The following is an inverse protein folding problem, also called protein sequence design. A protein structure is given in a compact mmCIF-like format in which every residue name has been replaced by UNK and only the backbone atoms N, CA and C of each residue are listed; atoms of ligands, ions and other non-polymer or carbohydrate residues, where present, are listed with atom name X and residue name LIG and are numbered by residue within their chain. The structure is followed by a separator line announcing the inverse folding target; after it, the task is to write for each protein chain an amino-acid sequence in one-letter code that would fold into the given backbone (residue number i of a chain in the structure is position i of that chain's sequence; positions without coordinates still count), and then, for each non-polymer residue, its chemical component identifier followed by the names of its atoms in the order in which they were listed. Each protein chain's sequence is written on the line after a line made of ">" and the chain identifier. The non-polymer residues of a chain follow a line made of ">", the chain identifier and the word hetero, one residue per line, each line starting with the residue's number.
data_IF_642032719450
#
_entry.id   IF_642032719450
#
_cell.length_a   1.000
_cell.length_b   1.000
_cell.length_c   1.000
_cell.angle_alpha   90.00
_cell.angle_beta   90.00
_cell.angle_gamma   90.00
#
_symmetry.space_group_name_H-M   'P 1'
#
loop_
_entity.id
_entity.type
_entity.pdbx_description
1 polymer ?
#
# COMPACT_ATOMS: atom_id res chain seq x y z
N UNK A 1 -57.74 24.56 18.42
CA UNK A 1 -57.00 23.37 17.56
C UNK A 1 -56.45 24.56 16.92
N UNK A 2 -55.14 24.30 16.29
CA UNK A 2 -54.49 24.45 15.05
C UNK A 2 -53.29 25.82 15.40
N UNK A 3 -52.86 25.99 16.60
CA UNK A 3 -51.51 26.88 16.51
C UNK A 3 -50.35 26.16 17.16
N UNK A 4 -49.99 25.20 17.68
CA UNK A 4 -48.83 24.96 18.14
C UNK A 4 -47.86 23.77 17.45
N UNK A 5 -48.17 23.61 16.64
CA UNK A 5 -47.34 22.28 15.91
C UNK A 5 -46.43 22.76 14.64
N UNK A 6 -47.05 23.82 14.71
CA UNK A 6 -45.64 24.54 13.13
C UNK A 6 -44.41 24.84 13.76
N UNK A 7 -44.07 25.08 14.78
CA UNK A 7 -42.61 25.91 15.29
C UNK A 7 -41.83 25.14 15.62
N UNK A 8 -42.31 23.99 16.52
CA UNK A 8 -41.06 22.86 16.17
C UNK A 8 -40.24 22.25 15.55
N UNK A 9 -40.84 22.07 14.18
CA UNK A 9 -40.44 21.38 12.89
C UNK A 9 -39.09 22.31 12.43
N UNK A 10 -39.20 23.27 12.32
CA UNK A 10 -38.05 24.52 11.84
C UNK A 10 -36.44 24.27 12.63
N UNK A 11 -36.36 23.76 13.81
CA UNK A 11 -35.25 24.23 14.50
C UNK A 11 -34.44 23.03 14.48
N UNK A 12 -35.41 21.32 13.92
CA UNK A 12 -34.59 20.31 13.43
C UNK A 12 -33.89 19.59 12.04
N UNK A 13 -33.86 20.63 10.92
CA UNK A 13 -33.53 20.95 9.93
C UNK A 13 -32.74 21.63 9.80
N UNK A 14 -31.84 22.01 10.69
CA UNK A 14 -30.87 23.20 10.59
C UNK A 14 -29.84 21.98 10.98
N UNK A 15 -29.75 21.25 11.81
CA UNK A 15 -28.95 20.44 12.60
C UNK A 15 -28.22 19.28 11.34
N UNK A 16 -29.39 18.87 10.77
CA UNK A 16 -29.33 17.83 9.40
C UNK A 16 -28.17 18.52 8.78
N UNK A 17 -27.92 19.58 8.42
CA UNK A 17 -26.90 20.67 7.53
C UNK A 17 -25.76 20.29 7.92
N UNK A 18 -25.31 20.12 9.07
CA UNK A 18 -23.81 20.01 10.16
C UNK A 18 -23.24 18.84 9.23
N UNK A 19 -23.75 17.54 8.93
CA UNK A 19 -23.15 16.39 8.67
C UNK A 19 -22.19 16.62 7.65
N UNK A 20 -21.25 18.06 7.47
CA UNK A 20 -19.91 18.07 6.52
C UNK A 20 -19.79 16.83 6.13
N UNK A 21 -19.78 16.57 4.49
CA UNK A 21 -19.09 15.33 3.83
C UNK A 21 -17.44 16.12 4.78
N UNK A 22 -16.96 15.33 5.27
CA UNK A 22 -15.53 15.32 5.48
C UNK A 22 -15.06 14.22 3.80
N UNK A 23 -14.65 15.22 3.03
CA UNK A 23 -14.27 14.59 1.77
C UNK A 23 -12.77 14.47 2.53
N UNK A 24 -13.10 12.92 2.64
CA UNK A 24 -12.05 11.50 2.87
C UNK A 24 -10.97 11.60 1.44
N UNK A 25 -10.39 13.18 0.98
CA UNK A 25 -9.37 12.69 -0.09
C UNK A 25 -8.99 11.30 -0.33
N UNK A 26 -9.60 11.04 -1.51
CA UNK A 26 -9.43 9.41 -2.27
C UNK A 26 -7.73 8.99 -2.42
N UNK A 27 -6.98 8.50 -1.00
CA UNK A 27 -6.05 7.52 -1.55
C UNK A 27 -6.12 6.59 -2.55
N UNK A 28 -5.46 7.05 -3.81
CA UNK A 28 -5.52 6.42 -5.16
C UNK A 28 -4.05 5.69 -5.34
N UNK A 29 -4.64 4.24 -5.08
CA UNK A 29 -3.66 2.75 -5.34
C UNK A 29 -3.46 2.28 -6.53
N UNK A 30 -2.97 2.80 -7.18
CA UNK A 30 -2.62 2.27 -8.74
C UNK A 30 -1.50 0.88 -8.60
N UNK A 31 -2.16 -0.44 -9.16
CA UNK A 31 -1.11 -1.72 -8.75
C UNK A 31 -0.45 -2.05 -10.58
N UNK A 32 0.30 -2.06 -10.90
CA UNK A 32 0.35 -3.51 -11.83
C UNK A 32 1.51 -4.71 -11.39
N UNK A 33 1.64 -5.36 -12.27
CA UNK A 33 2.17 -6.43 -12.08
C UNK A 33 3.45 -7.08 -13.53
N UNK A 34 5.13 -6.88 -13.15
CA UNK A 34 5.69 -7.28 -14.15
C UNK A 34 6.23 -8.75 -14.27
N UNK A 35 5.79 -9.69 -15.31
CA UNK A 35 5.72 -11.03 -15.01
C UNK A 35 4.86 -12.32 -15.16
N UNK A 36 4.66 -13.20 -14.92
CA UNK A 36 3.55 -13.83 -14.94
C UNK A 36 3.26 -14.46 -13.64
N UNK A 37 2.23 -14.28 -13.10
CA UNK A 37 1.64 -14.60 -12.03
C UNK A 37 1.89 -16.04 -11.60
N UNK A 38 1.79 -16.79 -12.14
CA UNK A 38 2.21 -18.31 -12.03
C UNK A 38 3.43 -18.58 -11.97
N UNK A 39 4.44 -17.82 -12.40
CA UNK A 39 5.66 -18.00 -12.11
C UNK A 39 6.27 -17.37 -10.88
N UNK A 40 7.41 -17.92 -10.25
CA UNK A 40 8.05 -17.21 -9.13
C UNK A 40 8.80 -16.00 -9.48
N UNK A 41 9.66 -14.79 -9.05
CA UNK A 41 10.30 -13.67 -9.87
C UNK A 41 9.57 -12.71 -10.23
N UNK A 42 8.16 -12.68 -9.98
CA UNK A 42 7.72 -11.78 -10.80
C UNK A 42 7.63 -10.20 -10.09
N UNK A 43 7.50 -9.30 -10.56
CA UNK A 43 6.99 -7.74 -9.59
C UNK A 43 5.99 -7.52 -9.70
N UNK A 44 5.24 -7.19 -8.22
CA UNK A 44 4.19 -6.53 -8.14
C UNK A 44 4.47 -5.32 -7.62
N UNK A 45 3.86 -3.99 -8.16
CA UNK A 45 4.12 -2.70 -8.34
C UNK A 45 2.74 -2.02 -7.65
N UNK A 46 2.89 -1.29 -6.77
CA UNK A 46 2.40 -0.53 -5.56
C UNK A 46 2.49 0.96 -6.02
N UNK A 47 1.47 1.98 -6.29
CA UNK A 47 1.92 3.25 -6.29
C UNK A 47 0.59 3.80 -5.99
N UNK A 48 0.80 4.48 -4.32
CA UNK A 48 0.07 5.40 -4.03
C UNK A 48 0.24 6.89 -3.85
N UNK A 49 -0.76 7.18 -4.45
CA UNK A 49 -0.67 8.64 -3.99
C UNK A 49 -2.03 9.53 -3.92
N UNK A 50 -1.50 10.34 -3.02
CA UNK A 50 -2.31 11.14 -1.74
C UNK A 50 -2.69 12.45 -2.37
N UNK A 51 -2.99 13.47 -1.86
CA UNK A 51 -2.89 15.02 -1.68
C UNK A 51 -1.49 15.62 -1.67
N UNK A 52 -0.78 14.96 -0.76
CA UNK A 52 0.94 15.67 -0.68
C UNK A 52 1.99 15.02 -1.56
N UNK A 53 2.03 13.39 -1.33
CA UNK A 53 2.70 12.93 -1.95
C UNK A 53 2.43 11.48 -2.96
N UNK A 54 3.44 10.96 -3.44
CA UNK A 54 3.78 10.03 -4.03
C UNK A 54 4.42 8.43 -3.42
N UNK A 55 3.65 7.80 -3.16
CA UNK A 55 4.75 6.29 -2.12
C UNK A 55 4.66 5.41 -3.61
N UNK A 56 6.09 5.06 -3.74
CA UNK A 56 5.89 3.72 -4.55
C UNK A 56 6.98 2.66 -4.59
N UNK A 57 6.12 1.36 -4.25
CA UNK A 57 6.72 0.34 -3.36
C UNK A 57 6.56 -0.74 -4.64
N UNK A 58 8.14 -1.46 -4.79
CA UNK A 58 8.13 -2.51 -5.60
C UNK A 58 8.19 -4.02 -5.04
N UNK A 59 7.96 -4.75 -4.85
CA UNK A 59 7.93 -6.21 -4.51
C UNK A 59 8.29 -7.23 -5.15
N UNK A 60 9.21 -8.18 -5.28
CA UNK A 60 9.56 -9.51 -5.97
C UNK A 60 9.03 -10.19 -4.94
N UNK A 61 7.62 -11.45 -5.35
CA UNK A 61 7.14 -12.67 -5.56
C UNK A 61 8.05 -13.55 -5.54
N UNK A 62 8.61 -14.73 -4.88
CA UNK A 62 8.69 -15.93 -5.12
C UNK A 62 8.00 -16.80 -4.86
N UNK A 63 8.65 -18.12 -5.02
CA UNK A 63 7.89 -19.56 -4.70
C UNK A 63 7.46 -19.62 -3.11
N UNK A 64 6.18 -20.22 -2.61
CA UNK A 64 5.94 -20.49 -1.29
C UNK A 64 5.12 -19.10 -0.68
N UNK A 65 4.50 -18.03 -1.53
CA UNK A 65 3.76 -17.12 -0.89
C UNK A 65 4.95 -15.92 -0.67
N UNK A 66 6.44 -15.97 -1.06
CA UNK A 66 7.40 -15.08 -0.32
C UNK A 66 7.66 -13.97 -0.85
N UNK A 67 7.44 -12.67 -0.01
CA UNK A 67 7.60 -11.34 -0.88
C UNK A 67 8.92 -10.73 0.25
N UNK A 68 9.70 -9.77 -1.30
CA UNK A 68 11.24 -9.27 -0.72
C UNK A 68 10.12 -8.16 -1.10
N UNK A 69 10.73 -6.74 -0.45
CA UNK A 69 10.51 -5.57 -0.97
C UNK A 69 11.68 -4.86 -1.60
N UNK A 70 11.85 -4.61 -2.64
CA UNK A 70 13.44 -4.78 -3.54
C UNK A 70 13.19 -2.64 -3.95
N UNK A 71 12.26 -2.00 -3.27
CA UNK A 71 12.18 -0.59 -3.26
C UNK A 71 10.60 0.50 -2.69
N UNK A 72 11.41 1.14 -2.03
CA UNK A 72 10.67 2.05 -1.46
C UNK A 72 10.88 3.55 -1.39
N UNK A 73 9.96 4.54 -1.95
CA UNK A 73 9.90 5.81 -2.04
C UNK A 73 8.59 6.67 -2.24
N UNK A 74 9.00 7.35 -1.81
CA UNK A 74 8.15 8.57 -0.97
C UNK A 74 8.25 9.92 -1.94
N UNK A 75 7.66 10.75 -2.08
CA UNK A 75 8.08 12.06 -2.99
C UNK A 75 6.84 12.88 -2.83
N UNK A 76 7.36 14.01 -2.17
CA UNK A 76 6.40 15.33 -2.22
C UNK A 76 5.44 15.58 -3.38
N UNK A 77 4.97 15.80 -3.83
CA UNK A 77 3.56 15.58 -5.39
C UNK A 77 4.28 17.29 -5.71
N UNK A 78 4.42 18.64 -4.90
CA UNK A 78 5.09 19.73 -5.24
C UNK A 78 6.57 19.49 -6.06
N UNK A 79 7.15 18.62 -4.93
CA UNK A 79 8.68 18.43 -5.66
C UNK A 79 8.88 17.04 -6.95
N UNK A 80 7.21 16.52 -7.28
CA UNK A 80 7.73 15.87 -8.37
C UNK A 80 8.20 16.04 -9.90
N UNK A 81 8.17 17.20 -10.57
CA UNK A 81 8.59 17.65 -11.85
C UNK A 81 9.96 17.72 -11.44
N UNK A 82 10.41 18.75 -10.35
CA UNK A 82 12.05 18.73 -9.82
C UNK A 82 12.94 17.40 -10.10
N UNK A 83 12.06 16.32 -9.16
CA UNK A 83 12.27 15.03 -8.99
C UNK A 83 12.55 14.46 -10.12
N UNK A 84 11.40 14.31 -11.33
CA UNK A 84 11.72 13.53 -12.52
C UNK A 84 12.50 14.65 -13.42
N UNK A 85 12.74 15.91 -13.39
CA UNK A 85 14.61 16.42 -13.91
C UNK A 85 15.45 15.67 -13.33
N UNK A 86 15.56 15.63 -12.19
CA UNK A 86 16.95 15.48 -11.24
C UNK A 86 17.61 13.77 -11.63
N UNK A 87 16.34 12.85 -10.95
CA UNK A 87 16.72 11.91 -10.91
C UNK A 87 16.54 10.91 -12.71
N UNK A 88 17.28 10.11 -13.22
CA UNK A 88 17.73 9.82 -14.37
C UNK A 88 17.01 8.35 -14.46
N UNK A 89 16.75 7.86 -13.09
CA UNK A 89 16.96 5.94 -13.49
C UNK A 89 15.42 6.04 -12.92
N UNK A 90 14.59 7.13 -12.17
CA UNK A 90 13.22 6.37 -12.05
C UNK A 90 12.53 7.75 -11.76
N UNK A 91 11.11 7.94 -12.82
CA UNK A 91 10.48 8.72 -13.21
C UNK A 91 8.44 8.59 -13.16
N UNK A 92 8.02 8.98 -12.80
CA UNK A 92 6.82 9.31 -13.24
C UNK A 92 5.97 10.29 -13.39
N UNK A 93 4.76 9.72 -14.08
CA UNK A 93 3.91 10.64 -14.73
C UNK A 93 2.75 10.77 -14.32
N UNK A 94 1.87 11.45 -13.56
CA UNK A 94 0.88 10.85 -13.31
C UNK A 94 -0.37 12.04 -14.34
N UNK A 95 -1.47 11.07 -14.38
CA UNK A 95 -2.51 11.18 -15.31
C UNK A 95 -3.42 10.86 -14.86
N UNK A 96 -4.44 11.35 -14.40
CA UNK A 96 -5.75 11.15 -14.49
C UNK A 96 -6.66 10.16 -13.55
N UNK A 97 -6.30 8.76 -14.18
CA UNK A 97 -6.26 7.64 -13.92
C UNK A 97 -5.67 6.59 -14.17
N UNK A 98 -4.35 7.27 -14.19
CA UNK A 98 -3.10 5.89 -14.40
C UNK A 98 -1.83 7.00 -13.77
N UNK A 99 -0.85 6.23 -13.84
CA UNK A 99 0.72 6.49 -13.77
C UNK A 99 1.38 5.83 -14.29
N UNK A 100 2.55 6.61 -15.43
CA UNK A 100 3.60 5.80 -16.23
C UNK A 100 4.57 6.13 -15.28
N UNK A 101 5.24 4.35 -14.96
CA UNK A 101 6.39 4.41 -13.76
C UNK A 101 7.56 4.39 -14.96
N UNK A 102 8.59 4.97 -15.15
CA UNK A 102 9.87 3.97 -15.32
C UNK A 102 10.67 3.63 -14.12
N UNK A 103 11.61 2.77 -14.04
CA UNK A 103 12.52 2.33 -13.48
C UNK A 103 13.53 1.32 -14.12
N UNK A 104 14.40 1.94 -14.18
CA UNK A 104 15.71 1.20 -15.02
C UNK A 104 16.49 0.15 -14.55
N UNK A 105 16.74 0.28 -13.39
CA UNK A 105 17.15 -0.54 -12.09
C UNK A 105 16.06 -1.66 -12.67
N UNK A 106 15.25 -1.92 -12.57
CA UNK A 106 14.39 -3.48 -12.71
C UNK A 106 13.86 -3.24 -14.30
N UNK A 107 14.11 -2.57 -14.96
CA UNK A 107 13.84 -2.65 -16.55
C UNK A 107 12.58 -2.61 -16.26
N UNK A 108 11.62 -1.29 -15.16
CA UNK A 108 9.66 -0.55 -15.82
C UNK A 108 9.90 0.11 -16.73
N UNK A 109 8.81 0.30 -17.39
CA UNK A 109 8.69 1.42 -18.52
C UNK A 109 7.08 1.13 -18.33
N UNK A 110 5.82 1.09 -17.79
CA UNK A 110 4.84 0.81 -17.92
C UNK A 110 3.68 1.62 -17.78
N UNK A 111 2.50 2.12 -17.60
CA UNK A 111 1.34 2.60 -17.69
C UNK A 111 0.70 1.47 -16.16
N UNK A 112 0.26 2.44 -15.33
CA UNK A 112 -0.16 1.56 -13.74
C UNK A 112 -1.67 1.62 -13.93
N UNK A 113 -2.38 1.07 -14.04
CA UNK A 113 -3.94 1.24 -14.34
C UNK A 113 -5.03 0.48 -13.28
N UNK A 114 -4.83 0.03 -11.94
CA UNK A 114 -5.23 -0.84 -10.98
C UNK A 114 -5.19 -1.98 -12.07
N UNK A 115 -4.48 -3.39 -11.20
CA UNK A 115 -4.50 -4.37 -11.85
C UNK A 115 -4.67 -5.17 -10.63
N UNK A 116 -4.82 -6.42 -10.09
CA UNK A 116 -5.21 -7.16 -9.36
C UNK A 116 -3.64 -8.38 -9.13
N UNK A 117 -3.22 -7.87 -7.80
CA UNK A 117 -1.72 -8.60 -7.24
C UNK A 117 -1.94 -9.71 -6.79
N UNK A 118 -0.85 -10.36 -6.52
CA UNK A 118 -1.24 -11.69 -5.57
C UNK A 118 -1.40 -11.55 -4.29
N UNK A 119 -1.20 -10.71 -3.94
CA UNK A 119 -1.60 -10.03 -3.02
C UNK A 119 -1.73 -8.91 -2.24
N UNK A 120 -2.42 -8.11 -1.45
CA UNK A 120 -2.79 -6.80 -0.96
C UNK A 120 -1.48 -6.05 -0.81
N UNK A 121 -1.14 -4.97 -0.52
CA UNK A 121 -0.28 -3.95 -0.38
C UNK A 121 0.20 -3.92 1.35
N UNK A 122 -0.92 -4.44 1.52
CA UNK A 122 -0.41 -4.60 3.17
C UNK A 122 -0.20 -5.85 3.94
N UNK A 123 -0.77 -6.97 3.17
CA UNK A 123 -0.43 -8.58 3.10
C UNK A 123 1.26 -9.14 2.73
N UNK A 124 1.81 -8.22 1.55
CA UNK A 124 3.02 -8.07 0.80
C UNK A 124 4.11 -7.14 1.72
N UNK A 125 3.94 -6.02 2.58
CA UNK A 125 4.69 -5.86 3.58
C UNK A 125 4.92 -6.70 4.70
N UNK A 126 3.94 -7.40 5.38
CA UNK A 126 3.81 -8.35 6.54
C UNK A 126 5.12 -9.48 6.25
N UNK A 127 4.71 -9.81 4.45
CA UNK A 127 4.94 -11.02 4.60
C UNK A 127 7.12 -10.78 3.79
N UNK A 128 6.82 -9.33 3.95
CA UNK A 128 8.69 -8.84 3.89
C UNK A 128 9.05 -8.66 4.73
N UNK A 129 8.37 -8.42 5.59
CA UNK A 129 8.99 -8.03 7.29
C UNK A 129 9.27 -9.32 7.92
N UNK A 130 8.42 -10.18 7.96
CA UNK A 130 8.86 -11.59 8.42
C UNK A 130 10.06 -12.19 7.28
N UNK A 131 10.02 -12.06 6.60
CA UNK A 131 11.10 -12.50 5.57
C UNK A 131 12.44 -11.82 5.98
N UNK A 132 12.75 -10.69 6.13
CA UNK A 132 14.10 -9.88 6.57
C UNK A 132 14.43 -10.33 7.57
N UNK A 133 13.49 -10.69 8.92
CA UNK A 133 13.77 -11.08 10.32
C UNK A 133 14.26 -12.70 10.16
N UNK A 134 13.39 -13.75 8.87
CA UNK A 134 13.79 -14.81 8.93
C UNK A 134 15.18 -14.98 8.13
N UNK A 135 15.82 -13.96 6.86
CA UNK A 135 16.98 -13.96 6.42
C UNK A 135 18.44 -13.74 7.44
N UNK A 136 17.61 -12.73 8.56
CA UNK A 136 18.90 -12.31 9.30
C UNK A 136 19.08 -13.50 10.22
N UNK A 137 18.24 -14.12 10.77
CA UNK A 137 18.60 -15.48 11.77
C UNK A 137 18.28 -16.87 11.14
N UNK A 138 18.54 -16.95 9.96
CA UNK A 138 18.69 -18.55 9.20
C UNK A 138 16.80 -19.77 9.29
N UNK A 139 15.97 -18.38 9.49
CA UNK A 139 14.88 -19.33 10.23
C UNK A 139 13.63 -19.37 8.68
N UNK A 140 13.20 -20.32 8.52
CA UNK A 140 11.96 -19.84 6.85
C UNK A 140 11.45 -19.24 8.05
N UNK A 141 10.67 -18.20 7.08
CA UNK A 141 9.89 -17.24 7.61
C UNK A 141 8.36 -17.70 7.73
N UNK A 142 7.84 -18.84 6.91
CA UNK A 142 6.66 -18.88 7.38
C UNK A 142 6.48 -19.78 8.53
N UNK A 143 7.83 -19.68 9.25
CA UNK A 143 7.45 -20.37 10.90
C UNK A 143 7.74 -19.09 11.60
N UNK A 144 7.41 -18.19 11.19
CA UNK A 144 7.54 -16.98 11.89
C UNK A 144 5.79 -16.18 12.47
N UNK A 145 4.94 -16.58 11.54
CA UNK A 145 3.24 -16.66 11.96
C UNK A 145 2.76 -17.36 11.11
N UNK A 146 1.27 -17.66 11.81
CA UNK A 146 0.60 -18.15 10.79
C UNK A 146 -0.18 -17.74 9.44
N UNK A 147 -1.02 -18.20 8.75
CA UNK A 147 -1.61 -17.74 8.07
C UNK A 147 -2.76 -16.86 8.69
N UNK A 148 -3.75 -17.08 9.23
CA UNK A 148 -4.64 -16.14 9.73
C UNK A 148 -3.71 -14.93 10.51
N UNK A 149 -2.91 -14.95 11.01
CA UNK A 149 -2.03 -13.58 11.58
C UNK A 149 -1.93 -12.63 10.33
N UNK A 150 -2.00 -12.72 8.97
CA UNK A 150 -1.89 -11.82 8.19
C UNK A 150 -3.11 -10.92 8.45
N UNK A 151 -3.85 -11.37 9.52
CA UNK A 151 -5.46 -10.74 9.18
C UNK A 151 -4.95 -9.09 10.28
N UNK A 152 -4.15 -9.67 10.97
CA UNK A 152 -3.70 -8.22 12.10
C UNK A 152 -3.59 -7.06 11.56
N UNK A 153 -3.22 -6.37 12.36
CA UNK A 153 -2.89 -4.86 11.90
C UNK A 153 -1.32 -4.92 11.61
N UNK A 154 -0.89 -3.85 10.70
CA UNK A 154 0.90 -4.11 10.55
C UNK A 154 1.60 -4.14 11.82
N UNK A 155 1.26 -3.57 13.19
CA UNK A 155 1.49 -3.34 13.97
C UNK A 155 1.41 -4.71 15.38
N UNK A 156 0.08 -5.23 15.02
CA UNK A 156 0.40 -6.15 15.81
C UNK A 156 0.79 -7.22 15.22
N UNK A 157 0.99 -7.24 13.85
CA UNK A 157 1.70 -8.39 13.42
C UNK A 157 3.14 -9.03 13.74
N UNK A 158 3.90 -7.29 13.12
CA UNK A 158 5.13 -7.27 13.67
C UNK A 158 5.46 -7.87 14.91
N UNK A 159 5.15 -7.07 16.14
CA UNK A 159 4.76 -7.42 17.16
C UNK A 159 4.76 -9.21 17.57
N UNK A 160 4.05 -10.23 16.93
CA UNK A 160 3.86 -11.34 17.04
C UNK A 160 4.99 -11.90 16.71
N UNK A 161 5.20 -11.81 15.16
CA UNK A 161 6.34 -12.24 14.70
C UNK A 161 7.66 -12.30 15.15
N UNK A 162 7.86 -11.00 15.96
CA UNK A 162 8.74 -10.73 17.27
C UNK A 162 8.86 -11.33 18.17
N UNK A 163 7.43 -11.84 18.63
CA UNK A 163 7.77 -13.14 19.71
C UNK A 163 8.09 -13.99 19.26
N UNK A 164 7.15 -14.34 18.15
CA UNK A 164 7.92 -15.90 17.84
C UNK A 164 8.97 -16.51 16.97
N UNK A 165 9.42 -15.13 16.42
CA UNK A 165 11.44 -15.43 16.53
C UNK A 165 12.20 -15.64 17.72
N UNK A 166 11.65 -14.44 18.99
CA UNK A 166 12.22 -14.60 20.38
C UNK A 166 12.40 -15.98 21.11
N UNK A 167 10.95 -16.86 21.01
CA UNK A 167 10.94 -17.89 21.62
C UNK A 167 11.37 -19.28 20.82
N UNK A 168 11.57 -18.80 19.22
CA UNK A 168 12.14 -19.73 18.20
C UNK A 168 13.95 -19.58 18.33
N UNK A 169 14.46 -18.63 19.06
CA UNK A 169 16.03 -18.39 19.45
C UNK A 169 16.28 -18.94 20.82
N UNK A 170 15.33 -19.17 21.82
CA UNK A 170 16.00 -19.78 22.75
C UNK A 170 15.99 -21.45 23.16
#
# INVERSE_FOLDING_TARGET
>A
MDKVIVRRQISIAILFWLTFPINAFAQNEFTSRKGSKFFPGHYDIVITVNNSELKYELFNHWYSWSYAKYRQMTIPLNSLARFNQQNDSVKFHLLKNKVILVDKKYRLNRKIKHKNLCASAETMRKIDFAYQLSRANNIGHLALYEREDLKLSQVEFEQKVGQNLKERLK
#
